data_IF_603007199284
#
_entry.id   IF_603007199284
#
_cell.length_a   1.000
_cell.length_b   1.000
_cell.length_c   1.000
_cell.angle_alpha   90.00
_cell.angle_beta   90.00
_cell.angle_gamma   90.00
#
_symmetry.space_group_name_H-M   'P 1'
#
loop_
_entity.id
_entity.type
_entity.pdbx_description
1 polymer ?
#
# COMPACT_ATOMS: atom_id res chain seq x y z
N UNK A 1 9.40 1.68 -2.89
CA UNK A 1 9.92 0.98 -2.79
C UNK A 1 11.06 2.24 -3.87
N UNK A 2 11.85 2.55 -3.97
CA UNK A 2 13.10 3.24 -4.88
C UNK A 2 13.67 2.07 -5.35
N UNK A 3 14.36 2.57 -6.85
CA UNK A 3 14.87 1.47 -8.11
C UNK A 3 15.88 2.49 -8.98
N UNK A 4 17.32 2.24 -8.68
CA UNK A 4 17.83 3.16 -9.55
C UNK A 4 18.12 3.35 -10.89
N UNK A 5 18.36 4.00 -11.20
CA UNK A 5 18.56 3.82 -12.78
C UNK A 5 19.40 4.64 -13.27
N UNK A 6 20.70 3.42 -13.95
CA UNK A 6 21.71 3.47 -14.29
C UNK A 6 21.76 4.26 -15.72
N UNK A 7 20.87 3.82 -16.26
CA UNK A 7 20.64 4.78 -17.47
C UNK A 7 19.87 5.28 -17.79
N UNK A 8 19.48 6.49 -17.21
CA UNK A 8 19.02 7.77 -17.47
C UNK A 8 19.42 8.79 -17.96
N UNK A 9 18.61 8.87 -19.43
CA UNK A 9 18.99 10.05 -19.94
C UNK A 9 19.44 11.04 -19.50
N UNK A 10 20.27 12.03 -20.12
CA UNK A 10 20.33 13.35 -19.36
C UNK A 10 19.22 14.74 -19.37
N UNK A 11 18.38 14.41 -20.23
CA UNK A 11 17.15 14.95 -20.34
C UNK A 11 16.44 14.86 -19.16
N UNK A 12 16.13 13.77 -18.46
CA UNK A 12 15.91 12.88 -17.13
C UNK A 12 16.40 13.52 -15.87
N UNK A 13 17.59 13.25 -15.91
CA UNK A 13 18.60 12.81 -14.72
C UNK A 13 18.25 14.28 -13.53
N UNK A 14 18.24 15.30 -13.86
CA UNK A 14 17.60 16.69 -13.04
C UNK A 14 16.37 16.16 -12.15
N UNK A 15 15.54 16.15 -12.95
CA UNK A 15 13.87 14.94 -12.45
C UNK A 15 13.84 14.37 -11.67
N UNK A 16 14.79 13.30 -11.80
CA UNK A 16 14.80 11.91 -10.99
C UNK A 16 16.07 11.99 -10.05
N UNK A 17 16.95 12.35 -10.13
CA UNK A 17 17.91 12.55 -8.78
C UNK A 17 17.32 13.27 -7.76
N UNK A 18 17.05 12.65 -6.89
CA UNK A 18 16.91 13.57 -5.40
C UNK A 18 17.99 14.16 -4.93
N UNK A 19 17.95 15.22 -4.12
CA UNK A 19 19.03 15.92 -3.34
C UNK A 19 20.30 14.32 -2.02
N UNK A 20 19.32 13.80 -1.65
CA UNK A 20 19.70 12.70 -0.98
C UNK A 20 20.08 11.45 -1.40
N UNK A 21 20.07 11.43 -2.74
CA UNK A 21 20.22 9.83 -3.32
C UNK A 21 21.47 10.60 -4.19
N UNK A 22 21.74 11.79 -4.96
CA UNK A 22 22.26 11.68 -5.92
C UNK A 22 22.84 10.75 -7.23
N UNK A 23 21.68 10.20 -7.24
CA UNK A 23 21.28 9.57 -8.28
C UNK A 23 20.25 9.47 -8.81
N UNK A 24 19.60 8.87 -10.11
CA UNK A 24 18.54 8.87 -10.61
C UNK A 24 17.74 7.63 -10.10
N UNK A 25 16.42 7.86 -9.67
CA UNK A 25 15.45 6.91 -9.20
C UNK A 25 14.17 7.16 -9.59
N UNK A 26 13.63 5.56 -9.69
CA UNK A 26 12.00 6.01 -9.65
C UNK A 26 11.19 5.03 -8.91
N UNK A 27 9.85 5.47 -8.34
CA UNK A 27 9.94 5.12 -7.41
C UNK A 27 8.18 4.18 -7.85
N UNK A 28 8.24 2.81 -7.21
CA UNK A 28 7.34 1.58 -6.96
C UNK A 28 6.41 2.75 -5.14
N UNK A 29 5.25 3.44 -5.37
CA UNK A 29 4.29 2.54 -4.45
C UNK A 29 3.38 1.83 -4.70
N UNK A 30 3.32 1.00 -3.38
CA UNK A 30 2.14 0.22 -3.32
C UNK A 30 1.30 -0.36 -2.27
N UNK A 31 0.74 -1.06 -2.17
CA UNK A 31 -0.11 -1.74 -1.14
C UNK A 31 0.08 -3.56 -0.94
N UNK A 32 0.62 -3.66 0.33
CA UNK A 32 0.51 -5.09 0.51
C UNK A 32 0.40 -5.60 1.75
N UNK A 33 0.03 -6.68 1.66
CA UNK A 33 -0.90 -7.29 2.82
C UNK A 33 0.69 -7.79 3.48
N UNK A 34 0.16 -8.71 5.09
CA UNK A 34 0.65 -9.31 5.79
C UNK A 34 1.51 -10.72 5.20
N UNK A 35 0.80 -11.50 4.44
CA UNK A 35 1.09 -12.34 3.11
C UNK A 35 2.17 -12.11 2.03
N UNK A 36 2.40 -10.79 2.11
CA UNK A 36 3.08 -10.38 1.16
C UNK A 36 2.31 -9.87 -0.50
N UNK A 37 1.21 -10.78 -0.22
CA UNK A 37 0.40 -9.89 -1.55
C UNK A 37 0.75 -8.47 -2.25
N UNK A 38 0.69 -8.05 -3.01
CA UNK A 38 0.64 -6.46 -3.53
C UNK A 38 -1.22 -6.48 -4.01
N UNK A 39 -1.81 -5.46 -3.84
CA UNK A 39 -2.89 -5.55 -4.02
C UNK A 39 -2.91 -4.15 -4.88
N UNK A 40 -1.87 -3.39 -4.76
CA UNK A 40 -2.35 -2.16 -5.65
C UNK A 40 -0.80 -2.14 -5.54
N UNK A 41 0.20 -1.43 -6.81
CA UNK A 41 1.00 -0.84 -7.30
C UNK A 41 0.69 0.33 -8.15
N UNK A 42 1.78 1.53 -7.76
CA UNK A 42 1.96 2.33 -9.14
C UNK A 42 3.16 2.74 -8.91
N UNK A 43 4.11 2.96 -10.18
CA UNK A 43 4.92 2.85 -10.77
C UNK A 43 5.20 3.87 -11.80
N UNK A 44 6.15 4.71 -11.90
CA UNK A 44 7.07 5.33 -12.31
C UNK A 44 6.94 6.55 -11.94
N UNK A 45 6.83 6.75 -11.12
CA UNK A 45 6.82 8.17 -10.08
C UNK A 45 7.83 8.94 -10.10
N UNK A 46 8.48 10.33 -10.26
CA UNK A 46 9.48 10.92 -10.18
C UNK A 46 10.25 11.10 -8.97
N UNK A 47 10.89 10.72 -8.34
CA UNK A 47 11.70 10.23 -7.43
C UNK A 47 12.11 11.63 -6.38
N UNK A 48 11.83 12.80 -7.02
CA UNK A 48 12.17 14.19 -6.34
C UNK A 48 10.53 14.72 -5.67
N UNK A 49 9.45 13.61 -6.32
CA UNK A 49 8.48 13.88 -5.28
C UNK A 49 8.40 13.89 -3.97
N UNK A 50 8.07 13.77 -3.03
CA UNK A 50 7.85 13.75 -1.89
C UNK A 50 6.42 12.58 -1.82
N UNK A 51 5.88 11.65 -0.70
CA UNK A 51 5.02 10.63 -1.13
C UNK A 51 3.60 11.00 -0.88
N UNK A 52 3.18 12.18 -0.63
CA UNK A 52 2.12 13.29 -0.75
C UNK A 52 1.47 13.55 -1.96
N UNK A 53 2.98 14.14 -2.73
CA UNK A 53 2.88 14.35 -4.00
C UNK A 53 2.81 12.77 -4.95
N UNK A 54 3.13 11.99 -4.63
CA UNK A 54 3.13 10.53 -5.21
C UNK A 54 1.42 10.20 -5.04
N UNK A 55 1.34 10.35 -3.97
CA UNK A 55 -0.03 9.61 -4.03
C UNK A 55 -1.41 10.61 -4.61
N UNK A 56 -1.12 11.97 -4.81
CA UNK A 56 -2.00 12.59 -5.57
C UNK A 56 -2.26 12.53 -6.82
N UNK A 57 -0.81 11.75 -7.70
CA UNK A 57 -1.10 11.31 -8.83
C UNK A 57 -1.34 9.85 -8.98
N UNK A 58 -1.29 9.29 -7.87
CA UNK A 58 -1.66 7.63 -7.44
C UNK A 58 -3.29 7.61 -8.15
N UNK A 59 -3.42 6.45 -8.80
CA UNK A 59 -4.61 6.19 -9.40
C UNK A 59 -5.38 5.35 -8.06
N UNK A 60 -4.79 5.25 -6.54
CA UNK A 60 -4.86 4.16 -6.04
C UNK A 60 -6.42 4.21 -5.04
N UNK A 61 -7.06 4.99 -5.39
CA UNK A 61 -8.85 5.23 -4.79
C UNK A 61 -9.66 4.69 -6.11
N UNK A 62 -8.81 4.79 -7.71
CA UNK A 62 -10.10 4.49 -8.80
C UNK A 62 -10.70 3.61 -8.92
N UNK A 63 -10.04 1.97 -8.11
CA UNK A 63 -10.30 0.75 -7.95
C UNK A 63 -11.09 0.33 -7.05
N UNK A 64 -11.56 1.66 -6.03
CA UNK A 64 -12.50 1.84 -5.07
C UNK A 64 -13.60 2.37 -5.68
N UNK A 65 -13.52 3.09 -6.40
CA UNK A 65 -14.63 4.45 -7.38
C UNK A 65 -15.44 3.12 -8.28
N UNK A 66 -14.57 2.42 -9.05
CA UNK A 66 -14.71 1.27 -10.23
C UNK A 66 -15.21 0.15 -9.30
N UNK A 67 -15.33 0.34 -8.06
CA UNK A 67 -15.97 -0.94 -7.56
C UNK A 67 -15.32 -2.39 -7.66
N UNK A 68 -14.12 -2.25 -8.12
CA UNK A 68 -13.11 -3.44 -8.32
C UNK A 68 -12.02 -3.70 -7.21
N UNK A 69 -12.06 -3.27 -6.28
CA UNK A 69 -11.58 -3.67 -4.91
C UNK A 69 -12.26 -4.63 -4.57
N UNK A 70 -11.41 -5.73 -3.66
CA UNK A 70 -11.98 -6.82 -3.28
C UNK A 70 -12.79 -6.29 -2.26
N UNK A 71 -13.52 -6.85 -1.26
CA UNK A 71 -14.52 -6.69 0.25
C UNK A 71 -13.26 -6.70 0.83
N UNK A 72 -13.09 -5.11 1.37
CA UNK A 72 -12.21 -4.95 2.63
C UNK A 72 -12.73 -4.15 3.88
N UNK A 73 -14.40 -4.40 3.96
CA UNK A 73 -15.00 -4.15 4.43
C UNK A 73 -14.98 -4.56 6.02
N UNK A 74 -14.89 -3.69 6.93
CA UNK A 74 -14.72 -4.45 8.17
C UNK A 74 -15.55 -3.81 9.20
N UNK A 75 -15.84 -4.48 10.66
CA UNK A 75 -16.27 -3.83 11.35
C UNK A 75 -15.38 -3.69 12.87
N UNK A 76 -15.55 -2.24 12.92
CA UNK A 76 -14.58 -1.71 14.16
C UNK A 76 -15.47 -1.40 15.59
N UNK A 77 -15.44 -1.94 16.56
CA UNK A 77 -16.30 -1.74 18.25
C UNK A 77 -18.31 -1.60 17.30
N UNK A 78 -18.66 -2.43 16.49
CA UNK A 78 -19.86 -2.36 15.98
C UNK A 78 -20.21 -0.92 14.96
N UNK A 79 -19.49 -0.62 15.05
CA UNK A 79 -19.27 0.41 12.86
C UNK A 79 -18.63 -0.16 11.98
N UNK A 80 -19.45 0.27 10.91
CA UNK A 80 -19.18 -0.61 9.78
C UNK A 80 -18.10 0.18 8.72
N UNK A 81 -16.82 -0.11 8.26
CA UNK A 81 -16.37 0.47 7.50
C UNK A 81 -15.75 0.08 5.82
N UNK A 82 -16.47 0.27 5.35
CA UNK A 82 -16.91 0.09 4.09
C UNK A 82 -15.41 -0.52 2.92
N UNK A 83 -14.65 0.63 3.18
CA UNK A 83 -13.36 0.27 2.28
C UNK A 83 -12.01 -0.14 3.01
N UNK A 84 -12.50 -0.46 4.74
CA UNK A 84 -11.12 -0.49 4.89
C UNK A 84 -10.35 0.09 5.36
N UNK A 85 -9.19 0.05 5.60
CA UNK A 85 -7.86 1.17 6.25
C UNK A 85 -6.27 0.45 5.48
N UNK A 86 -6.23 1.62 4.86
CA UNK A 86 -4.48 1.45 4.91
C UNK A 86 -3.77 2.00 6.07
N UNK A 87 -2.70 1.31 6.23
CA UNK A 87 -1.96 1.86 7.32
C UNK A 87 -0.56 2.53 6.07
N UNK A 88 -0.37 4.36 7.14
CA UNK A 88 0.47 5.15 6.13
C UNK A 88 1.29 5.82 7.04
N UNK A 89 2.08 6.15 6.65
CA UNK A 89 2.82 7.14 7.49
C UNK A 89 2.41 8.51 7.77
N UNK A 90 3.04 9.32 8.46
CA UNK A 90 2.78 10.84 9.12
C UNK A 90 2.27 11.69 8.58
N UNK A 91 2.97 11.60 7.10
CA UNK A 91 3.01 12.58 6.43
C UNK A 91 1.37 12.33 5.27
N UNK A 92 1.04 11.60 5.31
CA UNK A 92 -0.29 11.41 4.66
C UNK A 92 -1.28 11.94 4.68
N UNK A 93 -2.63 12.64 4.12
CA UNK A 93 -3.49 13.44 4.88
C UNK A 93 -4.43 12.22 5.29
N UNK A 94 -5.23 13.04 6.12
CA UNK A 94 -6.23 12.89 7.11
C UNK A 94 -7.60 12.37 5.99
N UNK A 95 -7.60 11.23 5.55
CA UNK A 95 -8.56 10.54 4.79
C UNK A 95 -9.40 9.14 5.42
N UNK A 96 -10.68 8.92 5.28
CA UNK A 96 -11.40 8.26 6.10
C UNK A 96 -10.91 7.00 5.76
N UNK A 97 -9.97 6.33 5.17
CA UNK A 97 -9.24 5.18 4.73
C UNK A 97 -7.78 4.97 5.10
N UNK A 98 -7.36 5.90 5.62
CA UNK A 98 -6.01 5.74 6.33
C UNK A 98 -5.72 5.84 7.68
N UNK A 99 -4.86 5.01 8.35
CA UNK A 99 -4.66 5.07 9.35
C UNK A 99 -2.95 5.15 9.51
N UNK A 100 -3.00 6.73 10.56
CA UNK A 100 -1.67 7.44 10.37
C UNK A 100 -0.66 6.51 11.79
N UNK A 101 0.26 6.32 11.34
CA UNK A 101 1.31 6.15 12.57
C UNK A 101 1.19 6.83 13.64
N UNK A 102 1.09 6.74 15.20
CA UNK A 102 0.91 8.11 16.20
C UNK A 102 2.55 8.63 16.04
N UNK A 103 2.81 9.57 15.95
CA UNK A 103 3.98 10.03 15.88
C UNK A 103 4.49 10.33 17.35
N UNK A 104 3.91 10.67 18.64
CA UNK A 104 3.62 10.98 20.31
C UNK A 104 2.67 10.65 20.57
N UNK A 105 2.43 9.07 20.90
CA UNK A 105 1.79 8.68 22.05
C UNK A 105 1.80 9.21 23.11
N UNK A 106 0.49 9.93 23.59
CA UNK A 106 0.61 10.80 25.14
C UNK A 106 0.29 9.96 26.29
N UNK A 107 -0.47 8.66 26.43
CA UNK A 107 -0.82 7.40 27.04
C UNK A 107 -0.27 6.08 26.55
N UNK A 108 -0.56 4.83 27.93
CA UNK A 108 -0.24 3.38 27.36
C UNK A 108 -1.00 3.15 26.09
N UNK A 109 -2.23 3.79 25.77
CA UNK A 109 -3.50 2.62 24.89
C UNK A 109 -2.87 3.27 23.49
N UNK A 110 -2.36 4.69 23.32
CA UNK A 110 -1.93 5.28 22.15
C UNK A 110 -0.24 4.36 21.88
N UNK A 111 0.41 4.17 22.81
CA UNK A 111 1.65 3.55 22.87
C UNK A 111 1.65 2.22 22.57
N UNK A 112 0.59 1.56 23.19
CA UNK A 112 0.10 0.20 22.06
C UNK A 112 -0.02 -0.21 20.77
N UNK A 113 -1.41 0.92 20.55
CA UNK A 113 -1.70 0.76 19.27
C UNK A 113 -0.24 0.81 17.97
N UNK A 114 0.30 2.36 18.55
CA UNK A 114 1.87 2.71 17.80
C UNK A 114 3.03 1.56 17.54
N UNK A 115 2.58 0.48 18.74
CA UNK A 115 3.82 -0.50 18.57
C UNK A 115 2.97 -1.78 17.51
N UNK A 116 1.73 -2.28 17.84
CA UNK A 116 1.12 -2.83 16.50
C UNK A 116 1.59 -2.22 15.16
N UNK A 117 1.16 -1.01 14.87
CA UNK A 117 1.33 -0.57 13.47
C UNK A 117 2.64 -0.44 13.60
N UNK A 118 3.71 0.02 13.98
CA UNK A 118 4.75 -0.28 13.48
C UNK A 118 5.26 -1.84 13.56
N UNK A 119 4.96 -2.91 13.80
CA UNK A 119 5.02 -3.98 13.83
C UNK A 119 3.90 -4.78 12.44
N UNK A 120 3.11 -3.65 11.72
CA UNK A 120 2.41 -3.77 10.62
C UNK A 120 3.14 -3.13 9.60
N UNK A 121 3.75 -2.07 10.30
CA UNK A 121 4.81 -1.32 8.91
C UNK A 121 6.26 -2.48 8.04
N UNK A 122 6.27 -3.14 8.86
CA UNK A 122 7.13 -4.47 8.48
C UNK A 122 6.64 -4.84 7.55
N UNK A 123 5.87 -5.53 7.31
CA UNK A 123 5.00 -6.18 6.53
C UNK A 123 5.31 -5.46 5.20
N UNK A 124 4.98 -4.45 4.67
CA UNK A 124 5.84 -3.36 3.28
C UNK A 124 7.21 -3.61 3.04
N UNK A 125 7.77 -3.65 4.27
CA UNK A 125 9.35 -3.40 4.09
C UNK A 125 9.80 -5.29 3.60
N UNK A 126 8.89 -6.12 4.03
CA UNK A 126 9.17 -7.70 3.78
C UNK A 126 8.76 -7.95 2.66
N UNK A 127 7.75 -6.87 2.05
CA UNK A 127 6.73 -7.53 0.68
C UNK A 127 8.11 -6.97 -0.38
N UNK A 128 8.23 -5.76 -0.10
CA UNK A 128 9.71 -5.48 -0.97
C UNK A 128 10.72 -5.50 -0.83
N UNK A 129 11.09 -6.37 0.49
CA UNK A 129 12.45 -7.47 0.39
C UNK A 129 12.29 -8.73 -0.51
N UNK A 130 11.11 -9.61 -0.10
CA UNK A 130 10.82 -10.47 -1.22
C UNK A 130 10.36 -10.55 -2.59
N UNK A 131 10.06 -9.26 -2.90
CA UNK A 131 10.38 -9.12 -4.19
C UNK A 131 11.35 -9.02 -4.79
N UNK A 132 12.32 -8.45 -4.42
CA UNK A 132 13.98 -8.05 -4.47
C UNK A 132 14.24 -9.02 -4.84
N UNK A 133 14.51 -9.93 -3.49
CA UNK A 133 15.14 -10.96 -3.45
C UNK A 133 14.62 -11.96 -4.58
N UNK A 134 13.37 -12.17 -5.10
CA UNK A 134 13.29 -13.06 -6.06
C UNK A 134 13.67 -12.51 -7.61
N UNK A 135 13.50 -11.36 -7.38
CA UNK A 135 13.27 -10.73 -8.75
C UNK A 135 14.77 -10.25 -8.83
N UNK A 136 15.89 -10.54 -9.70
CA UNK A 136 17.41 -9.47 -9.33
C UNK A 136 17.47 -8.87 -10.35
N UNK A 137 15.88 -8.72 -11.71
CA UNK A 137 16.24 -7.54 -12.56
C UNK A 137 15.88 -6.38 -11.60
N UNK A 138 14.40 -6.41 -10.51
CA UNK A 138 14.61 -5.08 -9.87
C UNK A 138 15.50 -4.69 -8.87
N UNK A 139 16.30 -5.80 -8.14
CA UNK A 139 17.07 -5.98 -7.44
C UNK A 139 18.38 -4.80 -7.56
N UNK A 140 18.48 -4.98 -8.70
CA UNK A 140 20.10 -4.08 -9.78
C UNK A 140 19.39 -2.76 -9.86
N UNK A 141 20.49 -1.95 -10.44
CA UNK A 141 20.10 -0.69 -10.97
C UNK A 141 19.57 -1.58 -12.27
N UNK A 142 18.53 -0.67 -12.93
CA UNK A 142 18.28 -0.56 -14.02
C UNK A 142 19.07 -0.03 -15.08
N UNK A 143 18.92 -1.04 -16.07
CA UNK A 143 19.43 -1.02 -17.43
C UNK A 143 18.66 -0.19 -18.40
N UNK A 144 17.95 -0.64 -18.58
CA UNK A 144 16.70 -0.17 -19.62
C UNK A 144 17.32 1.74 -19.13
N UNK A 145 16.62 2.35 -20.68
CA UNK A 145 16.68 3.79 -21.11
C UNK A 145 14.90 4.07 -20.81
N UNK A 146 14.39 3.39 -21.09
CA UNK A 146 13.22 4.26 -21.29
C UNK A 146 12.18 3.63 -19.88
N UNK A 147 11.24 4.52 -19.42
CA UNK A 147 10.47 4.35 -18.72
C UNK A 147 9.32 3.55 -18.74
N UNK A 148 8.94 3.36 -19.91
CA UNK A 148 7.74 2.47 -20.18
C UNK A 148 8.05 0.73 -19.93
N UNK A 149 9.36 0.61 -20.56
CA UNK A 149 9.75 -0.91 -20.09
C UNK A 149 9.96 -1.62 -19.25
N UNK A 150 10.71 0.03 -18.07
CA UNK A 150 11.19 -0.57 -16.68
C UNK A 150 9.71 -0.94 -16.34
N UNK A 151 8.42 -0.17 -16.58
CA UNK A 151 6.90 -0.19 -16.27
C UNK A 151 6.58 -1.25 -16.36
N UNK A 152 6.47 -1.55 -17.31
CA UNK A 152 6.00 -3.54 -17.64
C UNK A 152 7.02 -4.33 -17.19
N UNK A 153 8.53 -4.24 -16.82
CA UNK A 153 9.27 -5.27 -16.41
C UNK A 153 8.57 -5.12 -14.69
N UNK A 154 8.76 -4.32 -14.12
CA UNK A 154 7.93 -3.77 -12.77
C UNK A 154 6.28 -4.98 -12.53
N UNK A 155 5.62 -4.45 -13.15
CA UNK A 155 4.24 -4.91 -12.70
C UNK A 155 4.36 -6.43 -13.55
N UNK A 156 5.26 -6.61 -14.35
CA UNK A 156 5.82 -8.21 -14.72
C UNK A 156 5.96 -8.55 -13.30
N UNK A 157 6.81 -7.88 -12.88
CA UNK A 157 7.55 -9.21 -10.92
C UNK A 157 6.69 -9.18 -10.65
N UNK A 158 5.83 -8.06 -10.03
CA UNK A 158 4.91 -8.16 -9.41
C UNK A 158 3.49 -9.12 -9.69
N UNK A 159 2.93 -9.24 -10.96
CA UNK A 159 1.90 -9.99 -11.11
C UNK A 159 2.82 -11.42 -10.94
N UNK A 160 3.94 -11.64 -11.27
CA UNK A 160 4.13 -13.06 -10.84
C UNK A 160 4.74 -13.62 -9.75
N UNK A 161 5.16 -12.50 -8.86
CA UNK A 161 5.22 -12.42 -7.60
C UNK A 161 3.84 -13.10 -6.95
N UNK A 162 2.45 -12.57 -7.16
CA UNK A 162 1.50 -12.86 -6.67
C UNK A 162 0.81 -14.09 -7.63
N UNK A 163 1.17 -14.41 -8.49
CA UNK A 163 0.82 -15.59 -9.17
C UNK A 163 1.77 -16.60 -8.18
N UNK A 164 2.85 -16.89 -7.95
CA UNK A 164 3.79 -17.55 -7.16
C UNK A 164 3.00 -17.79 -5.58
N UNK A 165 2.57 -16.23 -4.99
CA UNK A 165 1.94 -16.90 -4.03
C UNK A 165 0.29 -17.35 -3.76
N UNK A 166 -0.07 -17.09 -5.20
CA UNK A 166 -1.48 -17.92 -4.93
C UNK A 166 -1.14 -19.27 -5.19
N UNK A 167 -0.10 -19.80 -6.26
CA UNK A 167 0.30 -21.36 -6.04
C UNK A 167 0.71 -22.06 -4.93
N UNK A 168 1.69 -21.43 -3.93
CA UNK A 168 1.86 -21.35 -2.85
C UNK A 168 0.89 -21.70 -1.72
N UNK A 169 -0.39 -21.40 -1.81
CA UNK A 169 -1.34 -20.92 -1.34
C UNK A 169 -1.77 -20.01 -0.07
N UNK A 170 -0.98 -18.93 -0.22
CA UNK A 170 -0.66 -17.79 0.64
C UNK A 170 -1.72 -17.08 -0.09
N UNK A 171 -2.51 -16.97 -0.44
CA UNK A 171 -3.86 -16.50 -1.07
C UNK A 171 -4.51 -16.00 0.14
N UNK A 172 -5.09 -14.05 0.07
CA UNK A 172 -5.56 -13.90 0.80
C UNK A 172 -7.34 -13.72 0.61
N UNK A 173 -7.51 -13.94 -0.26
CA UNK A 173 -8.95 -14.07 -0.79
C UNK A 173 -8.91 -16.05 -1.44
N UNK A 174 -9.64 -16.56 -0.98
CA UNK A 174 -10.17 -17.61 -1.90
C UNK A 174 -11.14 -17.45 -3.31
N UNK A 175 -10.24 -18.34 -4.12
CA UNK A 175 -10.58 -17.88 -5.26
C UNK A 175 -11.89 -18.83 -5.64
N UNK A 176 -13.03 -18.35 -5.68
CA UNK A 176 -14.29 -19.09 -5.91
C UNK A 176 -14.43 -19.16 -7.63
N UNK A 177 -13.86 -20.32 -8.11
CA UNK A 177 -14.30 -20.74 -9.79
C UNK A 177 -15.55 -20.62 -10.25
N UNK A 178 -16.56 -19.79 -9.48
CA UNK A 178 -17.98 -19.41 -9.89
C UNK A 178 -18.30 -18.12 -9.50
N UNK A 179 -16.75 -17.56 -8.93
CA UNK A 179 -17.35 -16.17 -9.41
C UNK A 179 -17.47 -15.25 -10.51
N UNK A 180 -18.99 -15.11 -10.77
CA UNK A 180 -19.21 -13.72 -11.67
C UNK A 180 -18.70 -12.54 -11.39
N UNK A 181 -17.32 -12.43 -11.77
CA UNK A 181 -16.87 -10.99 -11.84
C UNK A 181 -17.76 -9.99 -12.41
N UNK A 182 -18.72 -8.82 -12.30
CA UNK A 182 -19.53 -8.11 -13.05
C UNK A 182 -18.68 -7.78 -13.84
N UNK A 183 -19.52 -7.26 -14.91
CA UNK A 183 -19.17 -6.46 -16.23
C UNK A 183 -18.75 -4.96 -15.66
N UNK A 184 -17.64 -4.66 -14.79
CA UNK A 184 -17.80 -3.41 -14.04
C UNK A 184 -17.59 -2.29 -15.14
N UNK A 185 -18.53 -1.48 -15.25
CA UNK A 185 -18.80 -0.04 -15.93
C UNK A 185 -17.79 1.05 -14.94
N UNK A 186 -16.89 0.88 -15.37
CA UNK A 186 -16.06 2.07 -14.64
C UNK A 186 -16.85 3.57 -14.77
N UNK A 187 -16.72 3.86 -13.22
CA UNK A 187 -17.45 5.43 -13.29
C UNK A 187 -16.84 6.55 -13.88
N UNK A 188 -17.99 6.86 -14.35
CA UNK A 188 -18.10 8.21 -15.09
C UNK A 188 -17.02 9.47 -14.21
N UNK A 189 -15.85 9.63 -14.44
CA UNK A 189 -14.77 10.22 -13.52
C UNK A 189 -15.54 11.74 -13.41
N UNK A 190 -15.74 12.21 -12.09
CA UNK A 190 -16.47 13.30 -11.77
C UNK A 190 -17.92 13.21 -11.70
N UNK A 191 -18.63 12.05 -12.00
CA UNK A 191 -19.98 11.56 -12.09
C UNK A 191 -20.51 12.31 -10.35
N UNK A 192 -21.79 11.85 -10.44
CA UNK A 192 -22.35 12.08 -9.24
C UNK A 192 -22.11 11.02 -7.79
N UNK A 193 -22.09 9.61 -8.40
CA UNK A 193 -21.63 8.41 -7.69
C UNK A 193 -20.31 8.45 -7.43
N UNK A 194 -19.36 8.86 -8.25
CA UNK A 194 -17.76 9.27 -7.87
C UNK A 194 -17.94 10.08 -7.03
N UNK A 195 -18.27 11.01 -7.14
CA UNK A 195 -18.29 12.42 -6.27
C UNK A 195 -18.70 12.23 -4.51
N UNK A 196 -19.64 11.30 -4.52
CA UNK A 196 -20.26 10.30 -2.96
C UNK A 196 -19.01 9.67 -2.73
N UNK A 197 -18.46 8.87 -3.51
CA UNK A 197 -17.43 7.68 -2.97
C UNK A 197 -16.42 8.63 -2.73
N UNK A 198 -15.94 9.55 -3.77
CA UNK A 198 -14.80 10.59 -3.09
C UNK A 198 -14.73 11.23 -1.40
N UNK A 199 -16.11 12.01 -1.29
CA UNK A 199 -16.63 12.45 -0.13
C UNK A 199 -16.56 11.53 1.04
N UNK A 200 -16.66 10.10 0.86
CA UNK A 200 -16.73 9.44 1.60
C UNK A 200 -15.13 8.87 2.54
N UNK A 201 -14.26 8.77 0.92
CA UNK A 201 -13.02 8.64 0.94
C UNK A 201 -12.53 9.93 1.82
N UNK A 202 -12.78 11.34 1.85
CA UNK A 202 -11.79 12.00 2.22
C UNK A 202 -12.90 12.94 3.70
N UNK A 203 -13.49 11.92 3.90
CA UNK A 203 -14.39 12.47 4.95
C UNK A 203 -13.30 12.50 6.89
N UNK A 204 -12.87 13.35 7.32
CA UNK A 204 -11.87 13.61 8.32
C UNK A 204 -12.59 13.14 9.76
N UNK A 205 -14.51 13.54 9.60
CA UNK A 205 -15.15 12.51 10.83
C UNK A 205 -14.58 11.27 10.41
N UNK A 206 -14.95 10.79 9.45
CA UNK A 206 -14.58 9.26 9.28
C UNK A 206 -13.37 8.33 10.12
N UNK A 207 -12.31 9.16 9.33
CA UNK A 207 -10.92 9.20 9.58
C UNK A 207 -10.78 8.81 10.92
N UNK A 208 -11.21 10.29 12.02
CA UNK A 208 -10.89 10.39 13.31
C UNK A 208 -11.79 9.13 14.00
N UNK A 209 -12.93 9.00 13.79
CA UNK A 209 -13.98 7.68 14.15
C UNK A 209 -13.21 6.52 14.29
N UNK A 210 -12.45 6.34 13.16
CA UNK A 210 -12.22 4.97 12.56
C UNK A 210 -10.32 4.53 13.40
N UNK A 211 -9.66 6.07 13.46
CA UNK A 211 -8.55 5.46 14.74
C UNK A 211 -8.72 5.76 16.10
N UNK A 212 -10.26 6.31 16.27
CA UNK A 212 -10.93 6.15 17.73
C UNK A 212 -10.80 4.78 17.96
N UNK A 213 -12.01 4.06 17.08
CA UNK A 213 -11.95 3.17 17.32
C UNK A 213 -11.29 1.77 17.13
N UNK A 214 -9.86 2.15 16.23
CA UNK A 214 -9.08 1.05 15.82
C UNK A 214 -8.01 1.46 17.40
N UNK A 215 -8.40 2.59 18.32
CA UNK A 215 -7.38 3.13 19.23
C UNK A 215 -7.78 1.66 20.32
N UNK A 216 -9.45 1.94 20.55
CA UNK A 216 -9.91 1.23 21.75
C UNK A 216 -9.71 -0.34 21.73
N UNK A 217 -10.24 -0.42 20.27
CA UNK A 217 -10.42 -2.06 19.87
C UNK A 217 -9.02 -3.21 20.38
N UNK A 218 -7.82 -2.60 19.99
CA UNK A 218 -6.84 -3.16 20.18
C UNK A 218 -6.23 -2.91 21.32
N UNK A 219 -6.50 -1.94 22.05
CA UNK A 219 -6.52 -2.17 23.62
C UNK A 219 -6.87 -3.32 24.37
N UNK A 220 -8.43 -3.57 23.90
CA UNK A 220 -9.39 -4.08 24.56
C UNK A 220 -8.59 -5.66 24.44
N UNK A 221 -8.13 -6.19 23.18
CA UNK A 221 -7.78 -7.62 22.45
C UNK A 221 -6.81 -7.80 23.97
N UNK A 222 -6.60 -8.92 24.56
CA UNK A 222 -5.98 -9.16 25.31
C UNK A 222 -4.94 -10.00 25.27
N UNK A 223 -4.64 -10.54 23.78
CA UNK A 223 -4.28 -11.80 23.23
C UNK A 223 -3.00 -11.42 21.85
N UNK A 224 -2.73 -10.06 22.03
CA UNK A 224 -1.65 -9.73 20.84
C UNK A 224 -0.58 -9.69 21.80
N UNK A 225 0.76 -10.46 21.43
CA UNK A 225 2.15 -10.77 21.85
C UNK A 225 2.54 -9.74 21.51
N UNK A 226 2.99 -8.78 21.99
CA UNK A 226 4.19 -7.98 20.76
C UNK A 226 5.19 -8.35 21.32
N UNK A 227 5.52 -9.06 21.37
CA UNK A 227 6.92 -10.06 21.95
C UNK A 227 7.35 -11.29 20.61
N UNK A 228 5.94 -11.37 20.17
CA UNK A 228 6.47 -12.67 18.88
C UNK A 228 7.09 -11.88 17.76
N UNK A 229 8.02 -11.92 17.24
CA UNK A 229 8.69 -11.53 16.05
C UNK A 229 7.49 -12.48 15.17
N UNK A 230 7.75 -11.70 13.83
CA UNK A 230 6.49 -12.44 12.77
C UNK A 230 7.34 -14.01 12.18
N UNK A 231 6.29 -14.74 12.53
CA UNK A 231 6.14 -15.97 12.85
C UNK A 231 7.58 -16.80 11.82
N UNK A 232 7.89 -16.00 10.68
CA UNK A 232 8.93 -16.14 9.64
C UNK A 232 10.02 -15.80 9.86
N UNK A 233 10.75 -14.99 11.00
CA UNK A 233 11.95 -14.84 11.73
C UNK A 233 12.39 -16.20 12.71
N UNK A 234 11.38 -17.05 12.51
CA UNK A 234 11.49 -18.66 13.24
C UNK A 234 12.65 -19.91 12.16
N UNK A 235 12.16 -19.55 10.86
CA UNK A 235 12.94 -19.79 9.70
C UNK A 235 13.95 -18.97 8.59
N UNK A 236 15.05 -19.04 9.13
CA UNK A 236 16.10 -18.09 8.73
C UNK A 236 17.63 -18.80 9.09
#
# INVERSE_FOLDING_TARGET
MRWKWSMCPNAHHGHYTTGNYHYPTIVLEAVASQALWIWNAFFASVSSLNDINILNNSPIFNKVCDNTTPDSSLIVRGTEYKFGYYLVDGIYPKVSVFVKILSCPDDPHRSRFKRIQEKARKYIERAFGALKKRWQIIAKASMFRDISTMTVVMYTCIILHNMILKHEGNTICVYDENEIIPETQPLEYGGQEWLQIMRIIHSVVTHTDLCHHLTDHFWTMNNFDLNMPPEDELEG
#
